data_IF_425284438312
#
_entry.id   IF_425284438312
#
_cell.length_a   1.000
_cell.length_b   1.000
_cell.length_c   1.000
_cell.angle_alpha   90.00
_cell.angle_beta   90.00
_cell.angle_gamma   90.00
#
_symmetry.space_group_name_H-M   'P 1'
#
loop_
_entity.id
_entity.type
_entity.pdbx_description
1 polymer ?
#
# COMPACT_ATOMS: atom_id res chain seq x y z
N UNK A 1 -53.68 -16.81 17.94
CA UNK A 1 -53.05 -16.02 18.74
C UNK A 1 -51.85 -15.66 17.28
N UNK A 2 -52.24 -15.72 15.94
CA UNK A 2 -51.15 -15.74 14.56
C UNK A 2 -50.49 -14.41 15.26
N UNK A 3 -49.30 -14.81 15.50
CA UNK A 3 -47.74 -13.84 15.60
C UNK A 3 -47.96 -13.63 13.72
N UNK A 4 -48.37 -12.33 13.66
CA UNK A 4 -48.19 -11.79 12.00
C UNK A 4 -46.77 -11.23 12.18
N UNK A 5 -45.39 -12.00 11.31
CA UNK A 5 -44.80 -11.85 10.72
C UNK A 5 -44.67 -10.47 10.38
N UNK A 6 -43.45 -9.18 10.71
CA UNK A 6 -43.09 -8.22 10.48
C UNK A 6 -43.39 -8.17 8.97
N UNK A 7 -43.77 -7.72 7.62
CA UNK A 7 -43.78 -7.38 6.34
C UNK A 7 -42.28 -7.10 6.04
N UNK A 8 -40.91 -6.87 5.25
CA UNK A 8 -39.93 -6.67 4.88
C UNK A 8 -40.10 -5.08 4.71
N UNK A 9 -41.11 -4.61 4.14
CA UNK A 9 -41.12 -3.15 3.85
C UNK A 9 -41.82 -2.29 4.97
N UNK A 10 -42.38 -3.17 6.33
CA UNK A 10 -42.31 -2.30 7.39
C UNK A 10 -41.29 -2.44 8.14
N UNK A 11 -40.60 -3.68 8.45
CA UNK A 11 -38.91 -3.46 8.80
C UNK A 11 -38.00 -2.31 8.23
N UNK A 12 -37.98 -2.53 6.83
CA UNK A 12 -37.45 -1.04 6.26
C UNK A 12 -38.33 0.49 6.83
N UNK A 13 -39.34 0.55 7.01
CA UNK A 13 -40.35 1.71 6.76
C UNK A 13 -40.34 1.94 5.84
N UNK A 14 -40.52 1.36 4.43
CA UNK A 14 -41.06 2.29 3.27
C UNK A 14 -42.30 1.40 2.79
N UNK A 15 -42.98 2.17 1.79
CA UNK A 15 -43.71 1.82 0.79
C UNK A 15 -43.72 0.73 -0.20
N UNK A 16 -44.77 -0.30 -0.67
CA UNK A 16 -44.74 -1.07 -1.54
C UNK A 16 -43.86 -0.68 -2.85
N UNK A 17 -44.06 0.19 -2.96
CA UNK A 17 -43.93 1.45 -4.17
C UNK A 17 -42.81 2.18 -4.50
N UNK A 18 -41.95 1.71 -3.25
CA UNK A 18 -41.02 2.09 -2.81
C UNK A 18 -39.40 2.05 -3.61
N UNK A 19 -38.70 2.32 -4.44
CA UNK A 19 -37.80 3.03 -5.28
C UNK A 19 -36.78 2.37 -5.23
N UNK A 20 -35.87 1.34 -5.79
CA UNK A 20 -34.10 1.38 -5.25
C UNK A 20 -33.39 2.32 -4.56
N UNK A 21 -33.60 3.05 -5.08
CA UNK A 21 -33.31 4.37 -4.28
C UNK A 21 -33.55 4.83 -2.88
N UNK A 22 -34.94 4.64 -2.29
CA UNK A 22 -35.31 4.57 -1.20
C UNK A 22 -35.47 3.76 -0.25
N UNK A 23 -35.27 2.30 -0.77
CA UNK A 23 -34.83 1.10 -0.35
C UNK A 23 -33.77 1.46 0.40
N UNK A 24 -32.52 1.44 -0.28
CA UNK A 24 -31.30 1.92 -0.22
C UNK A 24 -30.85 2.85 0.66
N UNK A 25 -31.85 3.94 0.60
CA UNK A 25 -31.67 5.11 1.47
C UNK A 25 -32.30 4.67 2.62
N UNK A 26 -32.73 3.94 2.88
CA UNK A 26 -33.50 3.15 4.28
C UNK A 26 -33.40 2.05 4.91
N UNK A 27 -32.48 1.26 3.98
CA UNK A 27 -31.94 0.55 4.78
C UNK A 27 -30.17 0.64 5.15
N UNK A 28 -29.60 2.13 5.04
CA UNK A 28 -28.53 2.44 5.19
C UNK A 28 -28.82 3.47 6.86
N UNK A 29 -30.04 4.27 6.70
CA UNK A 29 -30.43 4.72 7.74
C UNK A 29 -30.65 3.94 9.19
N UNK A 30 -31.13 2.59 8.82
CA UNK A 30 -31.61 1.34 9.56
C UNK A 30 -30.08 0.59 10.26
N UNK A 31 -29.37 0.50 9.00
CA UNK A 31 -28.29 -0.29 9.22
C UNK A 31 -27.04 0.46 10.22
N UNK A 32 -27.37 1.77 10.17
CA UNK A 32 -26.58 3.03 11.03
C UNK A 32 -26.89 2.71 12.25
N UNK A 33 -28.43 2.83 12.57
CA UNK A 33 -28.82 3.04 13.88
C UNK A 33 -28.92 1.62 14.78
N UNK A 34 -29.24 0.69 14.37
CA UNK A 34 -29.19 -0.64 14.15
C UNK A 34 -27.78 -1.45 14.49
N UNK A 35 -27.21 -0.71 14.17
CA UNK A 35 -25.60 -1.42 14.10
C UNK A 35 -24.71 -2.06 15.57
N UNK A 36 -24.36 -3.34 15.90
CA UNK A 36 -24.50 -3.87 17.13
C UNK A 36 -22.95 -3.28 17.81
N UNK A 37 -22.30 -2.53 16.42
CA UNK A 37 -20.95 -1.86 17.47
C UNK A 37 -21.33 -0.21 17.76
N UNK A 38 -22.80 -0.10 16.99
CA UNK A 38 -23.17 1.00 17.73
C UNK A 38 -24.81 0.88 19.04
N UNK A 39 -24.36 0.08 19.66
CA UNK A 39 -25.03 -0.46 20.83
C UNK A 39 -26.56 -0.88 20.50
N UNK A 40 -26.54 -1.22 18.75
CA UNK A 40 -28.14 -1.73 18.40
C UNK A 40 -27.96 -3.11 19.06
N UNK A 41 -29.39 -3.78 18.12
CA UNK A 41 -29.69 -4.95 18.47
C UNK A 41 -29.36 -5.62 17.42
N UNK A 42 -28.85 -7.05 17.19
CA UNK A 42 -28.57 -7.77 16.52
C UNK A 42 -28.81 -8.41 15.82
N UNK A 43 -30.07 -8.88 16.09
CA UNK A 43 -31.49 -9.38 15.33
C UNK A 43 -32.10 -8.35 14.63
N UNK A 44 -32.43 -7.71 15.11
CA UNK A 44 -33.18 -6.01 14.64
C UNK A 44 -31.79 -6.11 13.22
N UNK A 45 -31.45 -5.80 13.19
CA UNK A 45 -30.23 -5.69 12.27
C UNK A 45 -29.81 -6.88 11.21
N UNK A 46 -30.26 -8.02 11.78
CA UNK A 46 -30.45 -9.19 10.66
C UNK A 46 -31.61 -9.04 10.07
N UNK A 47 -32.65 -8.83 10.69
CA UNK A 47 -34.19 -8.46 9.49
C UNK A 47 -33.79 -7.74 8.91
N UNK A 48 -32.99 -6.27 9.36
CA UNK A 48 -33.24 -5.32 7.80
C UNK A 48 -32.00 -5.42 7.13
N UNK A 49 -31.26 -6.11 7.02
CA UNK A 49 -30.37 -6.86 6.63
C UNK A 49 -30.97 -8.35 5.14
N UNK A 50 -32.27 -8.78 6.17
CA UNK A 50 -33.11 -9.73 5.11
C UNK A 50 -33.71 -9.35 4.66
N UNK A 51 -34.81 -8.17 5.25
CA UNK A 51 -36.01 -7.67 3.80
C UNK A 51 -34.95 -6.93 3.05
N UNK A 52 -33.78 -5.78 3.34
CA UNK A 52 -33.46 -5.27 2.30
C UNK A 52 -33.20 -6.20 1.32
N UNK A 53 -32.25 -7.42 1.20
CA UNK A 53 -31.17 -8.26 0.67
C UNK A 53 -32.98 -8.62 -0.28
N UNK A 54 -33.88 -9.04 0.41
CA UNK A 54 -35.06 -9.67 -0.34
C UNK A 54 -35.66 -8.67 -1.13
N UNK A 55 -35.84 -7.14 -0.58
CA UNK A 55 -36.68 -6.40 -1.77
C UNK A 55 -35.28 -5.90 -2.58
N UNK A 56 -34.02 -5.21 -2.85
CA UNK A 56 -33.38 -4.95 -3.58
C UNK A 56 -33.32 -5.96 -5.00
N UNK A 57 -33.35 -7.17 -5.08
CA UNK A 57 -33.66 -7.97 -6.14
C UNK A 57 -34.85 -8.02 -6.99
N UNK A 58 -34.90 -7.17 -7.91
CA UNK A 58 -36.34 -7.78 -8.94
C UNK A 58 -37.23 -9.02 -8.52
N UNK A 59 -36.48 -9.85 -8.67
CA UNK A 59 -36.93 -11.13 -8.96
C UNK A 59 -37.14 -11.73 -7.21
N UNK A 60 -36.78 -11.65 -6.24
CA UNK A 60 -36.64 -11.76 -4.79
C UNK A 60 -38.00 -11.01 -4.85
N UNK A 61 -38.01 -9.87 -5.10
CA UNK A 61 -39.51 -8.99 -4.52
C UNK A 61 -40.29 -9.40 -5.05
N UNK A 62 -40.33 -9.62 -6.25
CA UNK A 62 -41.33 -10.26 -7.28
C UNK A 62 -42.17 -11.25 -6.47
N UNK A 63 -41.07 -12.39 -6.18
CA UNK A 63 -41.76 -13.73 -5.29
C UNK A 63 -42.19 -13.33 -3.97
N UNK A 64 -41.64 -12.33 -3.32
CA UNK A 64 -42.06 -12.15 -1.58
C UNK A 64 -43.53 -11.28 -2.00
N UNK A 65 -43.62 -10.29 -3.12
CA UNK A 65 -44.81 -9.63 -3.28
C UNK A 65 -46.01 -10.75 -3.49
N UNK A 66 -45.53 -11.76 -4.53
CA UNK A 66 -47.03 -12.74 -4.91
C UNK A 66 -46.56 -14.22 -3.83
N UNK A 67 -45.93 -14.40 -2.96
CA UNK A 67 -45.95 -15.38 -2.13
C UNK A 67 -46.02 -14.82 -0.77
N UNK A 68 -45.88 -13.56 -0.81
CA UNK A 68 -46.16 -13.19 1.23
C UNK A 68 -44.64 -13.39 1.91
N UNK A 69 -43.65 -14.33 1.13
CA UNK A 69 -42.53 -14.97 2.09
C UNK A 69 -41.51 -14.90 0.74
N UNK A 70 -40.28 -14.69 1.19
CA UNK A 70 -38.77 -15.45 0.44
C UNK A 70 -38.56 -16.38 1.23
N UNK A 71 -39.17 -17.26 1.99
CA UNK A 71 -38.55 -18.45 2.59
C UNK A 71 -38.16 -19.34 1.30
N UNK A 72 -37.07 -19.56 1.79
CA UNK A 72 -36.06 -20.52 1.08
C UNK A 72 -36.26 -21.88 1.00
N UNK A 73 -37.55 -22.39 1.96
CA UNK A 73 -37.96 -24.17 2.55
C UNK A 73 -38.44 -24.12 1.61
N UNK A 74 -39.58 -23.31 0.87
CA UNK A 74 -39.82 -23.94 0.00
C UNK A 74 -39.53 -24.54 -1.64
N UNK A 75 -38.70 -23.51 -1.70
CA UNK A 75 -37.71 -23.92 -2.84
C UNK A 75 -36.52 -24.73 -2.94
N UNK A 76 -36.84 -25.78 -2.01
CA UNK A 76 -35.65 -26.47 -1.89
C UNK A 76 -34.05 -26.18 -1.98
N UNK A 77 -33.28 -25.62 -1.40
CA UNK A 77 -32.26 -25.14 -1.17
C UNK A 77 -32.11 -23.84 -0.16
N UNK A 78 -31.62 -24.33 0.95
CA UNK A 78 -31.11 -23.48 1.91
C UNK A 78 -29.75 -22.71 1.42
N UNK A 79 -29.45 -22.15 0.78
CA UNK A 79 -27.87 -21.78 1.52
C UNK A 79 -27.28 -21.16 2.35
N UNK A 80 -28.37 -20.40 3.44
CA UNK A 80 -28.12 -20.15 4.41
C UNK A 80 -28.36 -21.11 5.71
N UNK A 81 -28.40 -22.41 5.81
CA UNK A 81 -28.83 -23.56 6.87
C UNK A 81 -27.32 -23.19 7.64
N UNK A 82 -27.43 -22.46 9.24
CA UNK A 82 -26.73 -22.83 9.99
C UNK A 82 -24.93 -22.57 9.85
N UNK A 83 -24.99 -21.15 9.65
CA UNK A 83 -23.85 -20.75 9.98
C UNK A 83 -23.77 -19.75 10.83
N UNK A 84 -23.36 -19.79 11.66
CA UNK A 84 -23.17 -18.49 12.67
C UNK A 84 -22.16 -17.51 12.46
N UNK A 85 -22.94 -16.57 11.50
CA UNK A 85 -22.21 -15.96 11.46
C UNK A 85 -22.19 -14.50 12.39
N UNK A 86 -20.86 -14.30 13.33
CA UNK A 86 -20.74 -13.29 14.23
C UNK A 86 -20.31 -12.32 13.20
N UNK A 87 -21.05 -10.92 12.78
CA UNK A 87 -20.24 -9.84 12.55
C UNK A 87 -19.85 -9.02 12.86
N UNK A 88 -18.53 -8.65 13.14
CA UNK A 88 -17.87 -7.64 13.63
C UNK A 88 -17.17 -6.55 12.71
N UNK A 89 -17.62 -6.12 11.57
CA UNK A 89 -17.36 -4.97 10.87
C UNK A 89 -18.09 -3.74 10.86
N UNK A 90 -17.70 -2.74 10.52
CA UNK A 90 -17.75 -1.28 9.60
C UNK A 90 -18.94 -1.67 9.22
N UNK A 91 -20.22 -0.65 8.92
CA UNK A 91 -21.24 -0.45 7.80
C UNK A 91 -20.34 -0.51 6.26
N UNK A 92 -19.06 0.21 6.41
CA UNK A 92 -18.74 -0.28 4.68
C UNK A 92 -17.92 -1.84 4.47
N UNK A 93 -17.80 -2.66 5.32
CA UNK A 93 -17.63 -4.17 5.24
C UNK A 93 -18.33 -4.59 5.06
N UNK A 94 -19.60 -4.25 5.13
CA UNK A 94 -20.84 -5.22 4.82
C UNK A 94 -21.12 -4.63 3.38
N UNK A 95 -20.63 -3.83 3.20
CA UNK A 95 -20.83 -3.30 1.44
C UNK A 95 -20.08 -4.11 1.19
N UNK A 96 -19.11 -4.74 1.22
CA UNK A 96 -18.18 -5.05 0.72
C UNK A 96 -18.10 -6.79 0.65
N UNK A 97 -18.30 -7.75 1.74
CA UNK A 97 -18.97 -8.75 1.93
C UNK A 97 -20.60 -9.18 0.82
N UNK A 98 -21.34 -7.71 1.17
CA UNK A 98 -22.75 -7.90 0.54
C UNK A 98 -21.94 -8.41 -0.81
N UNK A 99 -21.56 -7.47 -1.53
CA UNK A 99 -20.89 -7.42 -2.96
C UNK A 99 -20.06 -8.56 -3.12
N UNK A 100 -19.21 -9.33 -2.66
CA UNK A 100 -18.37 -10.39 -2.71
C UNK A 100 -19.36 -11.93 -2.37
N UNK A 101 -20.35 -11.89 -1.34
CA UNK A 101 -21.15 -13.21 -1.43
C UNK A 101 -22.37 -12.98 -2.17
N UNK A 102 -23.18 -11.83 -2.59
CA UNK A 102 -24.36 -11.92 -3.88
C UNK A 102 -23.82 -12.01 -5.06
N UNK A 103 -22.85 -11.08 -5.17
CA UNK A 103 -22.07 -11.18 -6.72
C UNK A 103 -21.71 -12.04 -7.86
N UNK A 104 -21.46 -13.43 -6.32
CA UNK A 104 -21.02 -14.68 -6.96
C UNK A 104 -22.57 -16.09 -6.58
N UNK A 105 -23.27 -15.49 -6.17
CA UNK A 105 -24.16 -16.57 -5.81
C UNK A 105 -25.59 -16.72 -6.69
N UNK A 106 -26.20 -15.33 -7.44
CA UNK A 106 -27.10 -14.83 -7.12
C UNK A 106 -27.27 -14.16 -8.78
N UNK A 107 -26.60 -14.97 -10.22
CA UNK A 107 -26.79 -14.91 -11.13
C UNK A 107 -27.20 -12.99 -11.96
N UNK A 108 -26.63 -12.23 -11.11
CA UNK A 108 -26.70 -10.68 -11.71
C UNK A 108 -25.26 -11.04 -12.72
N UNK A 109 -25.19 -10.57 -13.67
CA UNK A 109 -23.87 -10.38 -14.66
C UNK A 109 -23.16 -9.47 -13.84
N UNK A 110 -22.22 -9.59 -13.55
CA UNK A 110 -21.14 -8.75 -13.29
C UNK A 110 -20.92 -7.61 -13.63
N UNK A 111 -21.83 -6.67 -13.79
CA UNK A 111 -21.07 -5.77 -15.07
C UNK A 111 -19.51 -5.14 -15.45
N UNK A 112 -19.84 -6.16 -17.16
CA UNK A 112 -18.71 -6.39 -17.63
C UNK A 112 -17.97 -5.28 -17.72
N UNK A 113 -16.62 -4.76 -17.00
CA UNK A 113 -16.37 -4.17 -16.68
C UNK A 113 -14.90 -4.39 -17.99
N UNK A 114 -13.90 -3.42 -18.27
CA UNK A 114 -12.80 -3.55 -18.97
C UNK A 114 -11.97 -3.64 -17.34
N UNK A 115 -10.44 -4.47 -17.50
CA UNK A 115 -9.80 -5.11 -16.13
C UNK A 115 -8.66 -3.98 -16.77
N UNK A 116 -8.15 -3.70 -15.57
CA UNK A 116 -7.08 -2.86 -15.14
C UNK A 116 -5.71 -3.71 -15.67
N UNK A 117 -4.70 -3.55 -16.51
CA UNK A 117 -3.52 -4.29 -17.03
C UNK A 117 -2.53 -3.79 -16.11
N UNK A 118 -1.49 -4.83 -15.39
CA UNK A 118 -0.74 -4.36 -14.69
C UNK A 118 0.64 -4.90 -15.36
N UNK A 119 1.66 -3.76 -15.11
CA UNK A 119 3.33 -3.86 -15.85
C UNK A 119 3.84 -3.78 -14.75
N UNK A 120 4.89 -4.69 -15.22
CA UNK A 120 6.28 -4.17 -14.09
C UNK A 120 6.93 -3.01 -14.85
N UNK A 121 7.79 -2.09 -14.34
CA UNK A 121 8.43 -1.26 -14.67
C UNK A 121 10.33 -0.90 -13.79
N UNK A 122 11.31 -1.23 -14.31
CA UNK A 122 12.51 -1.50 -13.62
C UNK A 122 13.33 -0.09 -13.68
N UNK A 123 13.02 0.93 -12.64
CA UNK A 123 14.48 2.07 -12.58
C UNK A 123 15.16 1.93 -11.79
N UNK A 124 16.73 2.57 -11.81
CA UNK A 124 17.56 3.01 -11.45
C UNK A 124 17.77 3.22 -10.02
N UNK A 125 18.07 3.08 -8.51
CA UNK A 125 18.68 3.75 -7.59
C UNK A 125 18.82 5.43 -7.80
N UNK A 126 19.32 6.23 -8.66
CA UNK A 126 19.89 7.18 -8.90
C UNK A 126 18.25 8.05 -9.38
N UNK A 127 17.78 7.31 -10.00
CA UNK A 127 16.12 7.38 -10.50
C UNK A 127 15.39 8.25 -9.23
N UNK A 128 15.33 7.55 -8.32
CA UNK A 128 14.17 7.63 -7.13
C UNK A 128 14.35 9.49 -6.96
N UNK A 129 15.89 9.75 -7.12
CA UNK A 129 16.25 11.26 -6.40
C UNK A 129 15.28 12.61 -6.73
N UNK A 130 15.45 12.32 -7.97
CA UNK A 130 14.56 13.45 -9.16
C UNK A 130 13.09 12.69 -9.86
N UNK A 131 13.08 11.38 -9.83
CA UNK A 131 11.84 10.59 -10.96
C UNK A 131 12.19 10.88 -12.23
N UNK A 132 11.81 10.05 -12.95
CA UNK A 132 12.35 10.03 -14.55
C UNK A 132 10.77 9.66 -15.33
N UNK A 133 11.02 10.65 -16.26
CA UNK A 133 10.13 10.42 -17.55
C UNK A 133 10.73 9.22 -17.98
N UNK A 134 9.37 8.79 -18.92
CA UNK A 134 10.07 7.72 -19.83
C UNK A 134 8.67 7.21 -20.81
N UNK A 135 8.85 7.07 -21.55
CA UNK A 135 8.19 6.56 -22.81
C UNK A 135 8.01 4.60 -22.60
N UNK A 136 7.01 4.52 -22.35
CA UNK A 136 6.56 2.81 -22.45
C UNK A 136 5.73 2.60 -23.27
N UNK A 137 5.94 0.98 -23.74
CA UNK A 137 5.26 0.41 -25.16
C UNK A 137 4.43 -1.21 -24.15
N UNK A 138 3.52 -0.97 -24.30
CA UNK A 138 2.82 -2.51 -23.77
C UNK A 138 1.61 -3.06 -24.84
N UNK A 139 1.42 -4.21 -24.45
CA UNK A 139 0.55 -4.87 -25.52
C UNK A 139 -0.86 -5.14 -24.58
N UNK A 140 -1.85 -4.26 -25.52
CA UNK A 140 -3.24 -4.95 -24.76
C UNK A 140 -3.35 -6.43 -25.15
N UNK A 141 -4.72 -6.79 -23.96
CA UNK A 141 -4.88 -8.13 -24.80
C UNK A 141 -5.81 -8.88 -25.38
N UNK A 142 -6.03 -7.36 -26.43
CA UNK A 142 -6.44 -7.23 -27.52
C UNK A 142 -5.61 -7.41 -28.99
N UNK A 143 -4.36 -7.15 -28.36
CA UNK A 143 -2.75 -7.67 -29.19
C UNK A 143 -2.66 -6.40 -30.01
N UNK A 144 -3.72 -5.16 -29.55
CA UNK A 144 -3.05 -3.87 -29.65
C UNK A 144 -1.49 -3.56 -28.99
N UNK A 145 -0.86 -2.60 -29.74
CA UNK A 145 0.40 -2.01 -29.08
C UNK A 145 -0.24 -0.81 -28.74
N UNK A 146 0.20 -0.46 -27.15
CA UNK A 146 -0.01 1.10 -26.72
C UNK A 146 1.41 1.82 -25.95
N UNK A 147 1.24 2.94 -26.75
CA UNK A 147 2.51 3.70 -26.12
C UNK A 147 1.90 4.65 -25.50
N UNK A 148 2.78 5.31 -23.73
CA UNK A 148 2.25 6.31 -23.24
C UNK A 148 3.59 6.93 -22.79
N UNK A 149 3.46 8.12 -22.53
CA UNK A 149 4.46 8.71 -21.62
C UNK A 149 4.40 8.46 -19.69
N UNK A 150 5.07 7.99 -19.18
CA UNK A 150 5.02 7.91 -17.93
C UNK A 150 6.37 8.39 -17.20
N UNK A 151 5.40 9.22 -16.16
CA UNK A 151 6.47 9.80 -15.29
C UNK A 151 6.45 9.19 -13.68
N UNK A 152 7.39 8.58 -13.41
CA UNK A 152 8.32 7.95 -11.87
C UNK A 152 8.24 8.87 -10.80
N UNK A 153 7.45 9.34 -10.06
CA UNK A 153 7.80 10.96 -9.17
C UNK A 153 9.23 10.58 -8.31
N UNK A 154 9.87 11.17 -8.56
CA UNK A 154 10.92 10.97 -6.63
C UNK A 154 10.22 10.81 -5.88
N UNK A 155 11.28 9.98 -4.91
CA UNK A 155 10.97 9.13 -4.12
C UNK A 155 10.05 8.36 -3.93
N UNK A 156 9.93 7.89 -5.04
CA UNK A 156 9.16 6.16 -5.08
C UNK A 156 10.21 5.44 -4.26
N UNK A 157 9.15 4.40 -4.29
CA UNK A 157 9.88 2.88 -3.19
C UNK A 157 9.86 2.35 -4.40
N UNK A 158 10.65 0.98 -3.87
CA UNK A 158 10.63 -0.31 -4.53
C UNK A 158 9.40 -1.33 -4.37
N UNK A 159 8.80 -1.70 -5.75
CA UNK A 159 6.78 -2.04 -5.29
C UNK A 159 6.18 -1.20 -5.45
N UNK A 160 5.98 0.44 -4.90
CA UNK A 160 5.05 0.85 -5.58
C UNK A 160 4.65 0.95 -7.06
N UNK A 161 3.34 1.28 -6.98
CA UNK A 161 2.41 1.41 -7.95
C UNK A 161 2.10 2.72 -8.53
N UNK A 162 2.26 2.92 -9.88
CA UNK A 162 1.76 3.96 -10.12
C UNK A 162 0.52 3.97 -11.34
N UNK A 163 -0.12 4.61 -10.85
CA UNK A 163 -2.05 4.19 -11.51
C UNK A 163 -2.06 5.59 -13.12
N UNK A 164 -1.80 4.47 -14.10
CA UNK A 164 -2.09 5.64 -15.74
C UNK A 164 -3.89 5.47 -15.65
N UNK A 165 -4.69 6.10 -15.40
CA UNK A 165 -6.25 6.07 -15.48
C UNK A 165 -6.52 5.96 -17.09
N UNK A 166 -7.26 5.06 -17.27
CA UNK A 166 -8.24 4.47 -18.88
C UNK A 166 -6.97 4.38 -19.81
N UNK A 167 -5.68 3.46 -19.21
CA UNK A 167 -4.79 2.67 -19.63
C UNK A 167 -5.07 1.29 -19.98
N UNK A 168 -6.04 0.77 -19.01
CA UNK A 168 -5.69 -0.69 -19.06
C UNK A 168 -6.60 -1.23 -20.30
N UNK A 169 -7.18 -2.51 -20.02
CA UNK A 169 -7.61 -2.98 -21.10
C UNK A 169 -9.25 -2.58 -21.66
N UNK A 170 -9.41 -2.42 -23.17
CA UNK A 170 -10.30 -2.02 -24.07
C UNK A 170 -11.08 -2.91 -24.82
N UNK A 171 -11.04 -4.03 -24.19
CA UNK A 171 -11.75 -5.68 -25.14
C UNK A 171 -13.46 -5.30 -25.32
N UNK A 172 -13.78 -4.63 -24.30
CA UNK A 172 -15.10 -4.48 -23.91
C UNK A 172 -15.86 -3.23 -24.65
N UNK A 173 -16.35 -2.80 -26.21
CA UNK A 173 -16.75 -2.10 -26.44
C UNK A 173 -17.71 -1.41 -25.83
N UNK A 174 -17.77 -0.12 -25.29
CA UNK A 174 -19.35 0.99 -25.01
C UNK A 174 -18.78 0.99 -23.26
N UNK A 175 -17.81 0.28 -23.05
CA UNK A 175 -17.57 -0.05 -21.65
C UNK A 175 -16.11 1.09 -21.20
N UNK A 176 -16.17 1.63 -20.13
CA UNK A 176 -14.66 2.54 -20.02
C UNK A 176 -14.09 1.67 -20.14
N UNK A 177 -12.44 2.01 -20.55
CA UNK A 177 -10.87 1.18 -20.50
C UNK A 177 -10.73 1.26 -18.94
N UNK A 178 -10.34 0.02 -18.26
CA UNK A 178 -9.49 -0.12 -17.03
C UNK A 178 -8.54 0.58 -17.25
N UNK A 179 -7.54 0.51 -15.87
CA UNK A 179 -6.17 1.45 -15.39
C UNK A 179 -5.27 0.52 -16.24
N UNK A 180 -3.65 1.12 -16.31
CA UNK A 180 -2.79 0.74 -16.02
C UNK A 180 -2.60 0.92 -15.10
N UNK A 181 -1.76 -0.44 -14.35
CA UNK A 181 -0.48 -0.34 -13.10
C UNK A 181 0.42 -0.62 -13.36
N UNK A 182 1.38 0.45 -12.94
CA UNK A 182 2.64 0.41 -12.96
C UNK A 182 3.31 -0.24 -11.74
N UNK A 183 3.54 -0.97 -11.82
CA UNK A 183 4.44 -1.48 -10.50
C UNK A 183 6.04 -1.14 -11.05
N UNK A 184 6.53 -0.16 -9.67
CA UNK A 184 7.65 0.28 -9.96
C UNK A 184 9.00 -0.52 -9.45
N UNK A 185 10.10 -1.49 -9.93
CA UNK A 185 10.89 -1.72 -9.23
C UNK A 185 12.15 -1.09 -9.14
N UNK A 186 12.57 -0.58 -8.21
CA UNK A 186 14.14 -0.15 -8.30
C UNK A 186 15.63 -1.27 -7.90
N UNK A 187 16.20 -0.79 -9.01
CA UNK A 187 17.62 -1.67 -8.66
C UNK A 187 18.66 -0.83 -7.87
N UNK A 188 19.10 -2.11 -7.04
CA UNK A 188 19.46 -2.03 -5.78
C UNK A 188 20.91 -1.47 -6.89
N UNK A 189 21.85 -0.17 -5.59
CA UNK A 189 23.15 0.40 -5.83
C UNK A 189 24.14 -0.37 -5.16
N UNK A 190 24.86 -1.01 -5.47
CA UNK A 190 26.32 -1.47 -4.62
C UNK A 190 27.00 -0.55 -3.46
N UNK A 191 26.78 -1.10 -2.36
CA UNK A 191 27.54 -0.24 -1.45
C UNK A 191 26.48 1.28 -0.83
N UNK A 192 24.94 0.95 -1.20
CA UNK A 192 24.00 1.64 -0.90
C UNK A 192 22.87 0.95 -0.52
N UNK A 193 22.09 1.71 0.39
CA UNK A 193 21.19 1.09 1.07
C UNK A 193 19.73 1.85 1.47
N UNK A 194 18.50 1.90 1.09
CA UNK A 194 17.83 3.10 1.34
C UNK A 194 17.08 2.07 2.46
N UNK A 195 16.61 3.43 3.75
CA UNK A 195 15.20 3.08 4.32
C UNK A 195 14.46 3.90 4.70
N UNK A 196 13.11 4.02 4.46
CA UNK A 196 12.66 5.15 4.17
C UNK A 196 12.63 6.37 3.33
N UNK A 197 13.07 7.44 3.61
CA UNK A 197 14.02 8.41 3.10
C UNK A 197 14.95 8.36 2.89
N UNK A 198 16.09 7.94 3.97
CA UNK A 198 17.35 7.75 4.39
C UNK A 198 18.08 6.44 3.74
N UNK A 199 19.05 7.37 3.37
CA UNK A 199 20.24 6.29 2.65
C UNK A 199 21.75 6.21 4.11
N UNK A 200 21.84 5.08 2.65
CA UNK A 200 22.95 4.38 4.16
C UNK A 200 24.31 4.02 3.01
N UNK A 201 25.67 4.22 3.78
CA UNK A 201 26.48 3.92 2.86
C UNK A 201 27.51 3.55 4.33
N UNK A 202 28.41 2.64 3.62
CA UNK A 202 30.09 2.29 4.59
C UNK A 202 31.59 2.83 3.90
N UNK A 203 32.23 3.51 3.95
CA UNK A 203 33.85 3.74 3.62
C UNK A 203 34.31 3.13 4.87
N UNK A 204 35.77 2.98 4.59
CA UNK A 204 36.56 1.94 4.81
C UNK A 204 37.73 3.04 4.74
N UNK A 205 38.00 3.48 5.99
CA UNK A 205 39.32 4.57 6.35
C UNK A 205 40.28 3.63 7.33
N UNK A 206 41.42 3.85 6.89
CA UNK A 206 42.99 3.73 7.41
C UNK A 206 42.73 4.22 9.35
N UNK A 207 42.78 3.18 10.16
CA UNK A 207 42.80 3.92 11.11
C UNK A 207 43.85 4.59 11.83
N UNK A 208 44.59 5.58 11.31
CA UNK A 208 45.26 6.29 11.74
C UNK A 208 44.56 7.62 11.20
N UNK A 209 43.57 7.94 10.30
CA UNK A 209 42.88 8.62 9.47
C UNK A 209 41.64 8.84 10.54
N UNK A 210 41.24 8.05 10.76
CA UNK A 210 40.44 8.08 12.37
C UNK A 210 40.58 8.84 13.54
N UNK A 211 42.08 7.88 13.83
CA UNK A 211 42.95 8.61 15.09
C UNK A 211 43.41 10.83 14.67
N UNK A 212 43.71 10.67 13.64
CA UNK A 212 44.08 11.90 13.34
C UNK A 212 43.20 12.98 12.62
N UNK A 213 42.42 12.16 12.38
CA UNK A 213 40.92 12.89 11.72
C UNK A 213 41.43 13.14 10.19
N UNK A 214 40.03 13.90 9.43
CA UNK A 214 40.42 13.64 7.97
C UNK A 214 39.25 14.37 7.03
N UNK A 215 38.78 14.80 5.98
CA UNK A 215 38.09 14.87 5.34
C UNK A 215 38.26 13.89 4.13
N UNK A 216 36.86 13.58 3.79
CA UNK A 216 36.67 12.27 2.83
C UNK A 216 35.73 12.74 1.39
N UNK A 217 36.44 12.71 0.38
CA UNK A 217 35.34 12.69 -0.52
C UNK A 217 34.31 11.69 -0.79
N UNK A 218 32.91 12.08 -1.11
CA UNK A 218 31.72 10.95 -1.36
C UNK A 218 31.56 11.60 -2.51
N UNK A 219 31.03 11.00 -3.06
CA UNK A 219 30.38 10.55 -4.68
C UNK A 219 28.58 9.88 -3.95
N UNK A 220 27.64 10.53 -4.41
CA UNK A 220 26.25 10.56 -4.22
C UNK A 220 25.71 9.73 -5.33
N UNK A 221 24.18 8.92 -4.71
CA UNK A 221 23.46 8.45 -5.65
C UNK A 221 23.09 8.90 -7.16
N UNK A 222 22.82 10.27 -6.09
CA UNK A 222 22.38 11.02 -7.70
C UNK A 222 23.75 12.43 -7.60
N UNK A 223 24.72 11.76 -8.18
CA UNK A 223 25.67 12.17 -9.01
C UNK A 223 26.02 13.98 -7.89
N UNK A 224 26.11 13.94 -6.71
CA UNK A 224 26.72 15.19 -6.20
C UNK A 224 27.59 14.98 -5.46
N UNK A 225 28.80 15.73 -5.38
CA UNK A 225 30.52 15.77 -5.18
C UNK A 225 29.89 16.19 -3.87
N UNK A 226 30.62 15.25 -2.31
CA UNK A 226 30.67 16.14 -0.96
C UNK A 226 31.74 16.06 -0.52
N UNK A 227 31.79 16.51 0.83
CA UNK A 227 33.26 16.54 1.26
C UNK A 227 32.93 16.34 3.10
N UNK A 228 32.84 14.86 3.21
CA UNK A 228 32.83 14.60 4.79
C UNK A 228 33.83 14.59 5.46
N UNK A 229 33.41 15.56 6.80
CA UNK A 229 34.76 15.72 8.18
C UNK A 229 34.64 14.65 9.13
N UNK A 230 35.95 13.78 8.85
CA UNK A 230 35.98 12.73 9.94
C UNK A 230 36.84 13.53 11.01
N UNK A 231 36.10 13.94 12.09
CA UNK A 231 36.83 14.36 13.29
C UNK A 231 38.10 13.28 14.20
N UNK A 232 39.01 13.96 14.57
CA UNK A 232 39.98 13.34 15.25
C UNK A 232 39.04 12.68 16.46
N UNK A 233 39.63 11.17 16.54
CA UNK A 233 39.97 10.06 17.49
C UNK A 233 38.10 9.69 17.13
N UNK A 234 37.68 9.32 16.32
CA UNK A 234 36.59 8.99 15.47
C UNK A 234 36.67 7.82 15.86
N UNK A 235 35.88 6.88 16.86
CA UNK A 235 35.63 4.92 16.16
C UNK A 235 35.54 4.42 15.33
N UNK A 236 35.92 3.59 15.07
CA UNK A 236 35.22 2.66 14.15
C UNK A 236 34.09 2.08 14.14
N UNK A 237 32.94 1.97 13.23
CA UNK A 237 32.14 1.55 13.37
C UNK A 237 31.08 3.19 13.68
N UNK A 238 31.52 4.21 13.75
CA UNK A 238 30.36 5.42 14.09
C UNK A 238 29.82 5.28 12.64
N UNK A 239 28.92 5.79 12.69
CA UNK A 239 27.64 6.47 11.98
C UNK A 239 28.18 7.98 11.69
N UNK A 240 28.43 8.87 10.53
CA UNK A 240 28.04 9.80 10.24
C UNK A 240 26.70 10.50 9.78
N UNK A 241 26.05 11.62 10.26
CA UNK A 241 25.00 12.07 9.45
C UNK A 241 25.55 13.45 8.43
N UNK A 242 24.70 13.03 6.69
CA UNK A 242 24.31 14.53 6.68
C UNK A 242 23.50 15.02 5.99
N UNK A 243 22.80 16.01 6.81
CA UNK A 243 21.18 16.09 6.41
C UNK A 243 20.98 16.42 5.14
N UNK A 244 20.16 15.96 4.92
CA UNK A 244 18.86 16.68 3.13
C UNK A 244 20.26 15.80 2.47
N UNK A 245 20.69 14.76 2.48
CA UNK A 245 21.04 13.90 1.26
C UNK A 245 20.50 12.94 0.86
N UNK A 246 19.32 12.56 1.59
CA UNK A 246 18.51 11.16 1.38
C UNK A 246 17.49 11.52 0.17
N UNK A 247 16.67 10.68 0.25
CA UNK A 247 15.54 10.65 -0.97
C UNK A 247 14.41 11.84 -0.56
N UNK A 248 14.48 12.22 -1.53
CA UNK A 248 12.62 13.04 -1.07
C UNK A 248 11.93 12.28 -1.17
N UNK A 249 10.84 12.87 0.00
CA UNK A 249 9.29 11.92 0.60
C UNK A 249 8.37 12.54 -0.80
N UNK A 250 7.94 11.38 -1.06
CA UNK A 250 6.76 11.33 -2.43
C UNK A 250 5.78 12.31 -1.95
N UNK A 251 5.60 12.75 -0.99
CA UNK A 251 4.40 13.16 -0.60
C UNK A 251 5.09 14.84 -0.15
N UNK A 252 5.90 15.13 0.65
CA UNK A 252 6.15 16.21 0.77
C UNK A 252 7.61 16.76 0.10
N UNK A 253 7.98 16.12 -0.94
CA UNK A 253 9.25 16.60 -1.20
C UNK A 253 10.13 16.86 -0.16
N UNK A 254 10.39 16.53 0.76
CA UNK A 254 11.58 16.88 2.14
C UNK A 254 12.53 15.80 1.92
N UNK A 255 13.74 16.02 1.46
CA UNK A 255 15.19 15.05 1.43
C UNK A 255 15.15 14.50 2.95
N UNK A 256 15.36 13.32 2.88
CA UNK A 256 15.85 12.38 4.06
C UNK A 256 17.63 12.91 4.17
N UNK A 257 18.43 11.74 5.30
CA UNK A 257 19.53 11.88 5.38
C UNK A 257 20.35 10.99 4.54
N UNK A 258 21.55 11.56 4.80
CA UNK A 258 22.47 10.28 4.15
C UNK A 258 23.20 9.96 5.44
N UNK A 259 23.46 8.53 5.61
CA UNK A 259 24.23 8.08 7.10
C UNK A 259 25.75 7.28 6.24
N UNK A 260 26.63 7.68 6.82
CA UNK A 260 28.06 7.14 6.42
C UNK A 260 28.71 6.25 7.55
N UNK A 261 28.50 5.34 7.89
CA UNK A 261 29.50 4.29 8.75
C UNK A 261 31.04 3.92 8.46
N UNK A 262 31.55 4.23 8.77
CA UNK A 262 33.29 4.45 8.80
C UNK A 262 33.48 3.26 9.25
N UNK A 263 34.39 2.27 8.82
CA UNK A 263 35.09 1.20 8.97
C UNK A 263 36.82 1.28 8.91
N UNK A 264 37.31 0.93 10.12
CA UNK A 264 39.08 0.99 10.44
C UNK A 264 39.40 0.00 9.42
N UNK A 265 40.29 0.17 8.74
CA UNK A 265 41.55 -0.58 8.37
C UNK A 265 43.01 -0.56 9.12
N UNK A 266 43.52 -1.80 9.53
CA UNK A 266 44.63 -1.50 9.98
C UNK A 266 45.64 -1.88 9.33
N UNK A 267 46.57 -0.75 8.94
CA UNK A 267 47.62 -1.03 7.93
C UNK A 267 49.05 -2.13 8.41
N UNK A 268 49.40 -2.60 7.71
CA UNK A 268 50.74 -3.44 7.89
C UNK A 268 51.84 -2.26 8.32
N UNK A 269 52.53 -2.33 9.06
CA UNK A 269 53.52 -0.97 9.35
C UNK A 269 54.94 -2.17 9.50
N UNK A 270 55.97 -1.48 9.51
CA UNK A 270 57.27 -1.69 9.36
C UNK A 270 57.94 -1.56 10.60
N UNK A 271 59.02 -2.74 10.74
CA UNK A 271 59.48 -2.32 12.05
C UNK A 271 59.78 -0.66 13.21
N UNK A 272 59.90 0.04 11.85
CA UNK A 272 60.80 1.40 12.63
C UNK A 272 59.12 1.62 12.77
N UNK A 273 58.12 2.13 11.74
CA UNK A 273 56.76 2.51 12.21
C UNK A 273 55.86 1.65 13.48
N UNK A 274 56.58 0.90 13.89
CA UNK A 274 55.95 0.16 14.80
C UNK A 274 56.34 0.89 16.25
N UNK A 275 57.88 1.04 16.27
CA UNK A 275 58.64 1.50 17.32
C UNK A 275 58.31 2.80 17.64
N UNK A 276 57.97 3.43 16.09
CA UNK A 276 57.17 5.16 16.71
C UNK A 276 55.57 4.88 17.43
N UNK A 277 54.87 4.29 16.92
CA UNK A 277 53.73 4.12 17.78
C UNK A 277 53.63 3.27 18.64
N UNK A 278 54.46 3.00 19.11
CA UNK A 278 54.90 2.57 20.23
C UNK A 278 55.08 3.32 21.98
N UNK A 279 55.90 4.23 20.92
CA UNK A 279 56.19 5.50 21.75
C UNK A 279 54.86 6.32 22.16
N UNK A 280 54.56 6.74 21.09
CA UNK A 280 53.18 7.40 21.46
C UNK A 280 52.20 6.88 22.29
N UNK A 281 52.08 5.33 22.02
CA UNK A 281 51.15 4.49 22.89
C UNK A 281 51.62 4.82 24.19
N UNK A 282 52.41 4.25 24.65
CA UNK A 282 52.84 4.47 26.03
C UNK A 282 52.79 5.88 26.59
N UNK A 283 53.72 7.01 25.83
CA UNK A 283 53.25 8.52 26.06
C UNK A 283 51.84 8.70 26.47
N UNK A 284 50.71 8.20 25.54
CA UNK A 284 49.16 8.02 26.41
C UNK A 284 49.08 7.69 27.68
N UNK A 285 49.23 6.10 27.85
CA UNK A 285 48.96 5.39 28.89
C UNK A 285 49.70 6.32 30.41
N UNK A 286 51.11 6.90 29.94
CA UNK A 286 51.73 7.84 31.28
C UNK A 286 50.27 8.87 31.28
N UNK A 287 49.57 9.75 30.48
CA UNK A 287 49.14 10.81 30.90
C UNK A 287 47.75 9.95 31.17
N UNK A 288 46.94 9.19 30.99
CA UNK A 288 45.24 8.77 31.66
C UNK A 288 45.74 7.77 32.86
N UNK A 289 46.82 7.61 33.44
CA UNK A 289 47.29 7.12 34.39
C UNK A 289 46.93 8.50 35.84
#
# INVERSE_FOLDING_TARGET
ISSSMADYYDILGVSRDASAKDLKTAFRKLAAKHHPDAGGDAEKFKEINEAYNTLKDPQKKQMYDQYGTADPQQMGGNPFGNGNFSFTGSPEDLQDIFGTFFGQGFGQPRRRQNRNISISYTIDFKDVFNGIGNTISYALPSGKQEVIDVRIPAGVKNGDSVRVQGYGDDSIQGMPRGDLIIKVKVRGLANWRREGDDIYTMKELDVFDLLLGTKIPLDTPDNKHITINIPSGTNPGTTLSVTGYGVPNVNTSRRGNLYVTVKGITPKLEQKELEEIRKVKDGINLRTK
#
